data_IF_876120949322
#
_entry.id   IF_876120949322
#
_cell.length_a   1.000
_cell.length_b   1.000
_cell.length_c   1.000
_cell.angle_alpha   90.00
_cell.angle_beta   90.00
_cell.angle_gamma   90.00
#
_symmetry.space_group_name_H-M   'P 1'
#
loop_
_entity.id
_entity.type
_entity.pdbx_description
1 polymer ?
#
# COMPACT_ATOMS: atom_id res chain seq x y z
N UNK A 1 -5.61 -11.10 -3.41
CA UNK A 1 -5.56 -9.84 -2.07
C UNK A 1 -6.04 -10.09 -0.80
N UNK A 2 -4.66 -10.62 0.13
CA UNK A 2 -5.09 -10.19 1.57
C UNK A 2 -4.37 -8.54 2.19
N UNK A 3 -5.67 -7.89 2.61
CA UNK A 3 -5.74 -7.09 2.87
C UNK A 3 -6.88 -6.67 4.10
N UNK A 4 -7.09 -5.12 4.46
CA UNK A 4 -8.30 -4.47 4.82
C UNK A 4 -7.95 -4.19 6.16
N UNK A 5 -7.10 -4.16 7.15
CA UNK A 5 -6.66 -4.00 8.08
C UNK A 5 -5.07 -4.38 8.42
N UNK A 6 -4.72 -4.99 9.30
CA UNK A 6 -2.94 -5.29 8.94
C UNK A 6 -2.72 -6.42 9.17
N UNK A 7 -3.08 -7.15 8.15
CA UNK A 7 -3.08 -9.04 7.89
C UNK A 7 -1.34 -9.28 8.47
N UNK A 8 -0.49 -8.11 8.90
CA UNK A 8 0.84 -8.76 8.83
C UNK A 8 0.90 -8.57 10.52
N UNK A 9 0.34 -7.96 10.86
CA UNK A 9 0.10 -7.86 12.97
C UNK A 9 -0.37 -9.28 13.17
N UNK A 10 -0.66 -10.06 12.26
CA UNK A 10 -1.19 -11.66 13.06
C UNK A 10 0.04 -12.40 13.28
N UNK A 11 -0.05 -13.19 14.27
CA UNK A 11 0.96 -13.93 14.88
C UNK A 11 1.16 -15.18 14.03
N UNK A 12 2.09 -15.89 14.27
CA UNK A 12 2.45 -16.99 13.33
C UNK A 12 1.29 -18.14 13.06
N UNK A 13 0.79 -18.78 14.60
CA UNK A 13 -0.37 -19.19 14.39
C UNK A 13 -1.77 -18.80 13.65
N UNK A 14 -1.91 -17.70 13.68
CA UNK A 14 -2.96 -16.81 12.96
C UNK A 14 -2.73 -16.99 11.27
N UNK A 15 -1.66 -16.90 10.96
CA UNK A 15 -1.00 -16.66 10.07
C UNK A 15 -0.94 -17.99 9.42
N UNK A 16 -0.73 -19.34 9.67
CA UNK A 16 -0.54 -20.43 9.34
C UNK A 16 -2.17 -20.70 8.94
N UNK A 17 -3.19 -20.94 9.89
CA UNK A 17 -4.83 -20.76 9.56
C UNK A 17 -4.96 -20.36 8.85
N UNK A 18 -4.54 -18.96 8.49
CA UNK A 18 -5.39 -18.17 7.25
C UNK A 18 -4.61 -18.92 5.65
N UNK A 19 -3.43 -19.17 5.92
CA UNK A 19 -2.76 -19.70 4.89
C UNK A 19 -3.68 -21.31 4.45
N UNK A 20 -3.76 -21.90 5.88
CA UNK A 20 -4.57 -22.88 5.14
C UNK A 20 -5.89 -22.80 4.49
N UNK A 21 -7.06 -21.74 5.24
CA UNK A 21 -8.24 -21.64 4.32
C UNK A 21 -7.87 -21.00 3.31
N UNK A 22 -7.02 -20.52 2.93
CA UNK A 22 -6.82 -19.85 1.41
C UNK A 22 -6.35 -21.07 0.36
N UNK A 23 -5.66 -22.24 1.49
CA UNK A 23 -5.18 -23.46 0.13
C UNK A 23 -6.59 -24.33 -0.57
N UNK A 24 -7.27 -23.61 0.46
CA UNK A 24 -9.41 -24.54 0.34
C UNK A 24 -9.45 -23.80 -1.85
N UNK A 25 -9.22 -22.97 -1.81
CA UNK A 25 -9.02 -22.56 -3.47
C UNK A 25 -8.00 -22.87 -3.95
N UNK A 26 -8.35 -22.99 -5.28
CA UNK A 26 -7.27 -23.72 -6.58
C UNK A 26 -6.42 -22.58 -6.63
N UNK A 27 -5.38 -21.99 -6.15
CA UNK A 27 -4.41 -21.15 -6.74
C UNK A 27 -3.28 -21.39 -7.55
N UNK A 28 -3.88 -22.45 -8.29
CA UNK A 28 -2.66 -22.96 -9.48
C UNK A 28 -2.71 -21.77 -10.76
N UNK A 29 -3.86 -21.12 -11.08
CA UNK A 29 -4.01 -20.22 -11.77
C UNK A 29 -3.60 -18.39 -11.37
N UNK A 30 -3.39 -18.63 -10.30
CA UNK A 30 -3.06 -17.41 -9.97
C UNK A 30 -2.41 -16.41 -10.34
N UNK A 31 -2.54 -15.12 -10.96
CA UNK A 31 -1.15 -14.18 -11.19
C UNK A 31 -0.50 -13.00 -10.50
N UNK A 32 -1.55 -12.54 -9.59
CA UNK A 32 -1.05 -11.96 -8.25
C UNK A 32 -1.73 -12.44 -7.30
N UNK A 33 -0.82 -12.29 -6.04
CA UNK A 33 -1.16 -12.97 -4.72
C UNK A 33 -0.21 -12.07 -3.89
N UNK A 34 -1.59 -10.68 -3.70
CA UNK A 34 -0.80 -9.46 -2.43
C UNK A 34 -1.00 -9.81 -1.60
N UNK A 35 -0.04 -9.42 -0.49
CA UNK A 35 -0.01 -9.30 0.52
C UNK A 35 0.06 -8.05 1.72
N UNK A 36 -0.81 -7.09 2.50
CA UNK A 36 -0.29 -6.12 2.49
C UNK A 36 0.22 -5.97 4.23
N UNK A 37 1.15 -5.01 4.49
CA UNK A 37 2.27 -5.35 5.49
C UNK A 37 2.34 -3.82 6.41
N UNK A 38 2.27 -3.93 7.16
CA UNK A 38 3.13 -2.73 8.27
C UNK A 38 4.55 -3.26 8.03
N UNK A 39 5.28 -2.03 8.07
CA UNK A 39 6.73 -1.48 7.36
C UNK A 39 7.21 -2.54 8.78
N UNK A 40 7.00 -2.16 10.39
CA UNK A 40 7.19 -2.39 11.42
C UNK A 40 7.09 -3.59 11.47
N UNK A 41 6.45 -4.13 10.80
CA UNK A 41 5.70 -6.27 11.33
C UNK A 41 6.68 -6.88 10.59
N UNK A 42 7.22 -6.49 9.49
CA UNK A 42 8.73 -7.51 8.94
C UNK A 42 9.56 -8.25 8.96
N UNK A 43 9.65 -8.79 9.19
CA UNK A 43 10.58 -9.77 9.79
C UNK A 43 10.70 -10.92 8.90
N UNK A 44 11.89 -11.26 9.14
CA UNK A 44 12.40 -12.80 8.40
C UNK A 44 11.57 -13.81 7.88
N UNK A 45 10.88 -14.42 9.12
CA UNK A 45 9.93 -15.47 9.62
C UNK A 45 8.83 -15.32 8.64
N UNK A 46 8.34 -13.93 8.75
CA UNK A 46 6.91 -13.66 7.69
C UNK A 46 7.62 -13.54 6.56
N UNK A 47 8.50 -13.36 6.11
CA UNK A 47 8.34 -13.17 4.58
C UNK A 47 8.76 -14.79 3.96
N UNK A 48 9.55 -15.21 5.04
CA UNK A 48 9.63 -16.81 4.76
C UNK A 48 8.53 -17.45 4.59
N UNK A 49 7.28 -17.09 5.46
CA UNK A 49 5.80 -17.79 5.37
C UNK A 49 4.99 -17.30 3.90
N UNK A 50 5.28 -16.14 3.86
CA UNK A 50 4.32 -15.72 2.46
C UNK A 50 5.33 -15.96 1.21
N UNK A 51 6.25 -16.59 1.11
CA UNK A 51 7.15 -16.98 -0.15
C UNK A 51 6.66 -18.47 0.15
N UNK A 52 6.29 -19.15 1.01
CA UNK A 52 6.10 -20.43 1.32
C UNK A 52 4.51 -20.55 0.75
N UNK A 53 3.52 -19.41 0.72
CA UNK A 53 2.55 -19.39 0.35
C UNK A 53 2.12 -18.80 -0.85
N UNK A 54 3.50 -18.45 -1.92
CA UNK A 54 3.34 -18.02 -3.17
C UNK A 54 2.93 -17.02 -2.95
N UNK A 55 2.94 -15.55 -1.96
CA UNK A 55 3.01 -14.53 -1.86
C UNK A 55 3.69 -14.10 -2.98
N UNK A 56 3.48 -13.04 -4.02
CA UNK A 56 4.17 -12.75 -4.85
C UNK A 56 4.06 -11.39 -5.21
N UNK A 57 3.59 -10.73 -4.62
CA UNK A 57 3.33 -9.11 -4.53
C UNK A 57 3.21 -8.43 -2.99
N UNK A 58 4.12 -7.76 -2.71
CA UNK A 58 4.12 -7.21 -1.03
C UNK A 58 3.05 -5.46 -0.92
N UNK A 59 2.23 -4.77 -0.63
CA UNK A 59 1.71 -3.34 -0.25
C UNK A 59 2.28 -3.36 1.12
N UNK A 60 3.18 -1.90 1.33
CA UNK A 60 4.01 -2.04 2.63
C UNK A 60 3.82 -0.15 2.62
N UNK A 61 2.90 -0.54 3.74
CA UNK A 61 2.60 1.15 4.25
C UNK A 61 4.01 1.42 5.08
N UNK A 62 4.42 2.77 4.13
CA UNK A 62 5.59 3.29 4.52
C UNK A 62 4.65 4.73 5.38
N UNK A 63 4.32 5.24 4.61
CA UNK A 63 3.21 6.23 4.25
C UNK A 63 4.38 7.73 4.88
N UNK A 64 5.10 7.69 5.05
CA UNK A 64 5.99 9.38 5.28
C UNK A 64 7.56 8.32 6.00
N UNK A 65 8.99 9.42 5.56
CA UNK A 65 10.24 9.53 6.41
C UNK A 65 10.07 10.94 7.20
N UNK A 66 9.12 11.58 7.26
CA UNK A 66 9.16 12.52 8.20
C UNK A 66 8.75 12.42 9.44
N UNK A 67 10.02 12.93 10.43
CA UNK A 67 9.37 12.34 11.82
C UNK A 67 7.90 12.66 12.14
N UNK A 68 7.48 14.43 11.96
CA UNK A 68 6.57 14.78 12.57
C UNK A 68 5.48 14.46 11.88
N UNK A 69 5.34 14.04 10.54
CA UNK A 69 4.06 13.34 10.01
C UNK A 69 3.94 12.05 10.13
N UNK A 70 4.92 11.29 10.64
CA UNK A 70 4.92 9.84 11.70
C UNK A 70 4.48 10.26 12.35
N UNK A 71 4.89 11.13 13.66
CA UNK A 71 4.45 11.10 14.96
C UNK A 71 3.10 11.73 15.18
N UNK A 72 2.23 12.72 13.90
CA UNK A 72 1.04 12.88 13.48
C UNK A 72 0.45 11.48 13.20
N UNK A 73 0.17 10.92 12.64
CA UNK A 73 -0.37 9.48 12.16
C UNK A 73 0.33 8.37 12.82
N UNK A 74 1.01 8.61 14.57
CA UNK A 74 1.26 7.39 14.80
C UNK A 74 1.69 6.51 14.44
N UNK A 75 2.87 6.66 13.55
CA UNK A 75 3.51 5.74 12.89
C UNK A 75 4.99 5.76 13.36
N UNK A 76 5.98 4.75 12.60
CA UNK A 76 7.29 5.26 12.80
C UNK A 76 8.09 4.36 11.42
N UNK A 77 8.73 4.70 11.23
CA UNK A 77 9.00 4.73 9.68
C UNK A 77 10.55 5.11 9.37
N UNK A 78 12.24 4.16 9.37
CA UNK A 78 13.17 5.03 9.43
C UNK A 78 13.86 4.42 7.84
N UNK A 79 14.51 5.25 6.84
CA UNK A 79 14.58 4.60 5.47
C UNK A 79 15.44 3.79 5.71
N UNK A 80 16.78 3.56 6.57
CA UNK A 80 17.45 2.31 6.60
C UNK A 80 17.41 1.39 7.23
N UNK A 81 16.15 1.38 8.46
CA UNK A 81 15.80 0.16 8.08
C UNK A 81 14.58 -0.36 7.13
N UNK A 82 13.85 0.42 6.52
CA UNK A 82 13.05 -0.02 5.45
C UNK A 82 13.45 -0.39 4.05
N UNK A 83 15.00 0.17 3.83
CA UNK A 83 15.98 -0.37 2.65
C UNK A 83 16.30 -1.88 3.24
N UNK A 84 16.83 -2.11 4.50
CA UNK A 84 17.55 -3.62 4.54
C UNK A 84 15.66 -4.67 4.70
N UNK A 85 14.59 -4.03 5.10
CA UNK A 85 13.71 -4.79 4.94
C UNK A 85 13.14 -5.29 3.38
N UNK A 86 13.67 -4.42 2.25
CA UNK A 86 12.98 -4.07 1.36
C UNK A 86 14.23 -5.26 0.38
N UNK A 87 15.64 -4.95 0.75
CA UNK A 87 16.22 -6.14 0.16
C UNK A 87 16.63 -7.52 0.91
N UNK A 88 15.97 -7.80 2.18
CA UNK A 88 15.67 -8.53 2.55
C UNK A 88 14.21 -9.09 1.70
N UNK A 89 13.13 -8.92 1.31
CA UNK A 89 11.93 -9.34 0.35
C UNK A 89 12.97 -9.99 -0.64
N UNK A 90 13.33 -8.90 -1.73
CA UNK A 90 14.06 -9.44 -2.51
C UNK A 90 14.96 -10.41 -2.94
N UNK A 91 15.70 -10.56 -1.89
CA UNK A 91 16.73 -11.21 -1.43
C UNK A 91 15.54 -12.82 -1.51
N UNK A 92 14.67 -12.83 -0.49
CA UNK A 92 13.74 -14.25 -1.11
C UNK A 92 13.05 -14.21 -1.90
N UNK A 93 12.89 -13.65 -2.55
CA UNK A 93 12.14 -13.48 -4.31
C UNK A 93 11.26 -13.10 -4.66
N UNK A 94 10.67 -12.27 -3.99
CA UNK A 94 9.45 -10.99 -3.99
C UNK A 94 10.33 -10.34 -4.52
N UNK A 95 9.75 -9.56 -5.63
CA UNK A 95 10.34 -8.45 -6.44
C UNK A 95 8.93 -7.29 -6.55
N UNK A 96 7.83 -8.08 -6.47
CA UNK A 96 6.73 -6.75 -7.10
C UNK A 96 6.62 -6.18 -5.59
N UNK A 97 6.63 -4.73 -5.36
CA UNK A 97 6.82 -4.22 -3.66
C UNK A 97 6.09 -3.01 -4.69
N UNK A 98 5.05 -2.33 -3.63
CA UNK A 98 4.60 -1.46 -3.56
C UNK A 98 4.77 -0.84 -2.72
N UNK A 99 4.72 0.86 -2.37
CA UNK A 99 4.73 1.51 -1.14
C UNK A 99 4.05 2.34 -1.51
N UNK A 100 3.66 2.33 -0.40
CA UNK A 100 2.08 3.49 -0.02
C UNK A 100 2.91 4.69 0.53
N UNK A 101 2.68 5.88 0.11
CA UNK A 101 3.30 7.70 0.39
C UNK A 101 1.55 8.26 0.90
N UNK A 102 1.50 8.94 1.73
CA UNK A 102 0.94 9.68 2.05
C UNK A 102 1.15 11.29 1.93
N UNK A 103 0.52 12.28 1.47
CA UNK A 103 1.14 13.50 1.22
C UNK A 103 -0.57 14.35 1.57
N UNK A 104 -0.01 15.19 1.60
CA UNK A 104 -1.15 16.77 2.24
C UNK A 104 -1.37 16.71 3.70
N UNK A 105 -0.53 16.55 4.26
CA UNK A 105 -0.73 16.28 5.91
C UNK A 105 -0.93 17.60 6.27
N UNK A 106 -1.56 18.18 7.67
CA UNK A 106 -1.76 19.48 7.81
C UNK A 106 -0.31 20.37 8.30
N UNK A 107 0.55 20.95 7.62
CA UNK A 107 1.64 21.88 7.62
C UNK A 107 2.72 21.14 6.34
N UNK A 108 2.33 20.25 5.79
CA UNK A 108 3.15 19.63 4.64
C UNK A 108 3.70 20.56 3.60
N UNK A 109 4.81 21.04 3.26
CA UNK A 109 5.24 21.72 2.33
C UNK A 109 5.26 20.73 1.34
N UNK A 110 5.55 21.41 -0.02
CA UNK A 110 6.05 20.91 -1.53
C UNK A 110 7.38 20.45 -1.26
N UNK A 111 8.45 21.00 -0.61
CA UNK A 111 10.03 20.74 -0.61
C UNK A 111 9.44 19.39 0.32
N UNK A 112 9.25 19.20 1.39
CA UNK A 112 8.68 17.87 2.68
C UNK A 112 8.68 16.72 1.55
N UNK A 113 7.28 17.12 0.66
CA UNK A 113 6.85 15.96 -0.07
C UNK A 113 8.02 15.57 -1.26
N UNK A 114 8.79 16.32 -1.72
CA UNK A 114 9.77 16.21 -2.96
C UNK A 114 10.77 15.44 -2.21
N UNK A 115 11.35 15.56 -1.34
CA UNK A 115 12.10 15.39 -0.29
C UNK A 115 11.79 13.52 0.04
N UNK A 116 10.38 12.92 0.18
CA UNK A 116 10.21 11.98 0.94
C UNK A 116 9.60 10.80 -0.50
N UNK A 117 9.04 11.54 -1.89
CA UNK A 117 9.12 11.09 -2.87
C UNK A 117 10.56 10.54 -3.39
N UNK A 118 11.68 11.30 -3.46
CA UNK A 118 12.87 11.44 -3.39
C UNK A 118 13.68 9.89 -2.91
N UNK A 119 13.10 9.73 -1.40
CA UNK A 119 13.67 8.61 -0.82
C UNK A 119 12.67 7.51 -0.93
N UNK A 120 11.44 7.50 -1.26
CA UNK A 120 11.32 6.21 -2.07
C UNK A 120 11.18 6.03 -3.18
N UNK A 121 11.60 6.93 -4.48
CA UNK A 121 12.37 6.09 -5.42
C UNK A 121 14.23 5.51 -5.45
N UNK A 122 14.40 6.13 -4.19
CA UNK A 122 16.09 5.48 -3.97
C UNK A 122 15.56 3.79 -3.79
N UNK A 123 14.64 3.39 -3.11
CA UNK A 123 14.24 2.25 -2.81
C UNK A 123 13.61 1.01 -4.02
N UNK A 124 14.02 2.38 -5.35
CA UNK A 124 13.27 1.14 -6.24
C UNK A 124 12.01 0.23 -6.29
N UNK A 125 10.76 0.77 -5.57
CA UNK A 125 9.60 0.26 -5.81
C UNK A 125 9.41 -0.14 -7.25
N UNK A 126 8.30 -1.31 -7.57
CA UNK A 126 8.00 -1.41 -9.20
C UNK A 126 6.61 -1.11 -9.32
N UNK A 127 5.81 -0.49 -7.67
CA UNK A 127 4.57 0.60 -7.81
C UNK A 127 4.76 1.51 -6.56
N UNK A 128 4.31 2.45 -6.94
CA UNK A 128 3.57 3.64 -5.46
C UNK A 128 1.98 3.65 -5.69
N UNK A 129 1.63 3.88 -4.14
CA UNK A 129 0.46 4.39 -4.36
C UNK A 129 0.82 5.58 -3.17
N UNK A 130 -0.28 6.72 -4.06
CA UNK A 130 -0.04 8.04 -3.07
C UNK A 130 -1.15 8.44 -2.89
N UNK A 131 -2.24 8.49 -1.53
CA UNK A 131 -3.15 8.88 -1.51
C UNK A 131 -2.33 10.36 -0.46
N UNK A 132 -3.62 11.51 -0.67
CA UNK A 132 -4.11 12.91 -0.09
C UNK A 132 -4.48 12.28 1.44
N UNK A 133 -4.55 12.66 2.74
CA UNK A 133 -5.23 13.03 3.55
C UNK A 133 -6.33 13.25 3.23
N UNK A 134 -7.08 12.22 3.35
CA UNK A 134 -8.85 12.88 3.85
C UNK A 134 -9.22 12.92 5.02
N UNK A 135 -10.06 13.50 5.25
CA UNK A 135 -10.83 14.25 6.69
C UNK A 135 -12.21 13.49 6.73
N UNK A 136 -11.77 12.07 6.99
CA UNK A 136 -13.86 11.72 7.42
C UNK A 136 -14.18 11.89 8.97
N UNK A 137 -15.43 12.50 8.89
CA UNK A 137 -16.21 12.48 10.17
C UNK A 137 -16.13 11.48 10.95
N UNK A 138 -16.12 11.58 12.00
CA UNK A 138 -16.26 10.66 13.63
C UNK A 138 -14.37 9.68 13.80
N UNK A 139 -13.71 10.26 13.09
CA UNK A 139 -12.49 9.85 13.35
C UNK A 139 -11.46 11.23 14.27
N UNK A 140 -10.42 10.26 14.72
CA UNK A 140 -9.70 10.94 15.61
C UNK A 140 -8.99 12.14 14.90
N UNK A 141 -9.07 12.11 13.92
CA UNK A 141 -8.37 12.87 12.99
C UNK A 141 -9.25 14.54 12.86
N UNK A 142 -10.83 13.94 12.79
CA UNK A 142 -11.42 14.76 12.49
C UNK A 142 -11.86 15.88 13.61
N UNK A 143 -11.22 15.35 14.82
CA UNK A 143 -11.49 15.66 16.52
C UNK A 143 -10.71 16.70 16.64
N UNK A 144 -9.43 16.19 16.22
CA UNK A 144 -8.58 17.21 16.55
C UNK A 144 -8.29 18.71 15.95
N UNK A 145 -9.61 19.14 15.22
CA UNK A 145 -9.68 20.45 14.81
C UNK A 145 -8.85 20.85 14.08
N UNK A 146 -7.89 19.89 13.10
CA UNK A 146 -6.49 20.23 11.85
C UNK A 146 -7.31 20.34 11.50
N UNK A 147 -6.60 21.94 11.02
CA UNK A 147 -7.00 22.92 9.43
C UNK A 147 -6.51 21.54 8.03
N UNK A 148 -6.85 21.31 7.54
CA UNK A 148 -6.77 20.84 5.71
C UNK A 148 -5.26 21.48 5.23
N UNK A 149 -4.66 21.06 4.67
CA UNK A 149 -3.72 22.05 3.60
C UNK A 149 -4.45 22.55 2.71
N UNK A 150 -4.33 23.96 2.20
CA UNK A 150 -5.10 24.71 0.73
C UNK A 150 -5.01 23.27 -0.16
N UNK A 151 -6.44 23.68 -1.08
CA UNK A 151 -6.20 22.80 -1.94
C UNK A 151 -5.56 23.22 -3.38
N UNK A 152 -5.40 24.53 -3.66
CA UNK A 152 -4.28 24.78 -4.60
C UNK A 152 -2.92 23.81 -4.34
N UNK A 153 -2.59 24.04 -2.88
CA UNK A 153 -1.26 23.17 -2.40
C UNK A 153 -1.82 21.63 -2.71
N UNK A 154 -2.45 21.27 -2.48
CA UNK A 154 -3.02 19.85 -2.59
C UNK A 154 -2.86 19.22 -3.93
N UNK A 155 -3.02 20.42 -4.89
CA UNK A 155 -3.38 20.19 -6.21
C UNK A 155 -1.63 20.12 -6.95
N UNK A 156 -1.11 21.21 -6.07
CA UNK A 156 -0.06 21.40 -6.68
C UNK A 156 1.00 20.10 -6.38
N UNK A 157 0.80 19.40 -5.22
CA UNK A 157 1.48 18.32 -4.67
C UNK A 157 1.06 17.31 -5.80
N UNK A 158 -0.54 17.02 -5.82
CA UNK A 158 -0.73 16.01 -6.80
C UNK A 158 0.19 15.66 -8.37
N UNK A 159 -0.03 16.90 -8.35
CA UNK A 159 0.67 17.66 -10.13
C UNK A 159 2.51 17.37 -10.39
N UNK A 160 2.96 17.62 -9.35
CA UNK A 160 4.57 17.68 -8.91
C UNK A 160 4.68 15.46 -8.89
N UNK A 161 3.94 14.85 -8.06
CA UNK A 161 3.84 13.57 -7.96
C UNK A 161 4.12 12.76 -9.18
N UNK A 162 2.94 12.98 -9.97
CA UNK A 162 2.75 12.82 -11.44
C UNK A 162 3.21 12.86 -12.78
N UNK A 163 4.02 14.34 -12.27
CA UNK A 163 5.09 14.56 -13.43
C UNK A 163 6.58 14.05 -12.89
N UNK A 164 6.76 13.96 -11.36
CA UNK A 164 8.11 13.19 -11.27
C UNK A 164 7.81 11.45 -11.14
N UNK A 165 6.87 10.97 -11.32
CA UNK A 165 6.79 9.72 -11.57
C UNK A 165 6.90 8.96 -12.68
N UNK A 166 6.18 10.16 -13.85
CA UNK A 166 6.40 9.53 -15.43
C UNK A 166 7.78 10.03 -15.49
N UNK A 167 8.50 10.79 -15.39
CA UNK A 167 9.96 11.39 -15.58
C UNK A 167 10.52 9.65 -15.28
N UNK A 168 10.17 8.79 -14.12
CA UNK A 168 11.06 7.65 -13.91
C UNK A 168 10.56 6.27 -14.10
N UNK A 169 9.57 6.45 -15.22
CA UNK A 169 9.11 5.89 -16.15
C UNK A 169 7.84 4.86 -15.28
N UNK A 170 7.47 5.14 -14.04
CA UNK A 170 5.98 5.21 -13.83
C UNK A 170 4.99 5.38 -14.33
N UNK A 171 3.85 4.26 -15.05
CA UNK A 171 2.79 4.23 -15.80
C UNK A 171 1.81 4.97 -14.52
N UNK A 172 1.15 6.41 -14.65
CA UNK A 172 -0.18 6.60 -14.05
C UNK A 172 -1.35 6.08 -14.71
N UNK A 173 -1.64 4.85 -14.29
CA UNK A 173 -2.72 3.26 -14.73
C UNK A 173 -4.40 4.17 -13.86
N UNK A 174 -4.32 4.74 -12.69
CA UNK A 174 -5.34 5.20 -12.32
C UNK A 174 -4.75 6.30 -11.27
N UNK A 175 -6.02 6.46 -10.42
CA UNK A 175 -5.87 8.02 -9.83
C UNK A 175 -5.09 7.91 -8.86
N UNK A 176 -4.97 7.18 -7.90
CA UNK A 176 -3.69 7.02 -6.56
C UNK A 176 -2.24 6.29 -7.14
N UNK A 177 -2.29 5.30 -7.96
CA UNK A 177 -1.81 4.22 -8.12
C UNK A 177 -0.72 4.85 -9.36
N UNK A 178 0.41 4.55 -9.22
CA UNK A 178 1.40 4.35 -10.16
C UNK A 178 2.50 3.09 -10.24
N UNK A 179 2.72 2.61 -11.41
CA UNK A 179 3.43 1.35 -12.02
C UNK A 179 4.57 1.20 -13.21
N UNK A 180 5.71 0.78 -12.91
CA UNK A 180 6.81 -0.01 -13.58
C UNK A 180 5.77 -0.61 -15.04
N UNK A 181 5.84 -0.87 -15.85
CA UNK A 181 5.41 -1.19 -16.78
C UNK A 181 5.28 -2.91 -16.72
N UNK A 182 3.97 -3.67 -16.73
CA UNK A 182 3.55 -4.84 -16.10
C UNK A 182 3.93 -4.96 -14.54
N UNK A 183 3.95 -3.84 -13.80
CA UNK A 183 3.34 -4.08 -12.30
C UNK A 183 2.22 -3.76 -12.01
N UNK A 184 1.61 -3.00 -12.64
CA UNK A 184 0.04 -2.83 -12.27
C UNK A 184 -0.43 -3.64 -11.35
N UNK A 185 -1.34 -3.19 -10.49
CA UNK A 185 -2.06 -3.93 -9.58
C UNK A 185 -3.15 -4.84 -10.12
N UNK A 186 -2.97 -6.14 -10.01
CA UNK A 186 -3.88 -6.70 -11.09
C UNK A 186 -5.55 -6.55 -10.05
N UNK A 187 -5.36 -6.83 -8.95
CA UNK A 187 -6.28 -6.25 -7.90
C UNK A 187 -7.12 -5.01 -8.33
N UNK A 188 -6.65 -3.88 -8.54
CA UNK A 188 -6.98 -1.91 -8.67
C UNK A 188 -7.19 -2.66 -10.05
N UNK A 189 -6.80 -3.05 -10.84
CA UNK A 189 -7.16 -3.25 -12.22
C UNK A 189 -8.82 -3.72 -12.27
N UNK A 190 -8.93 -5.02 -11.63
CA UNK A 190 -10.08 -6.27 -11.74
C UNK A 190 -11.15 -4.74 -11.31
N UNK A 191 -11.07 -3.86 -10.46
CA UNK A 191 -11.94 -2.75 -9.80
C UNK A 191 -12.11 -1.81 -11.07
N UNK A 192 -11.51 -1.37 -11.42
CA UNK A 192 -11.46 0.01 -12.06
C UNK A 192 -11.92 -0.69 -13.82
N UNK A 193 -11.56 -1.89 -14.06
CA UNK A 193 -12.46 -2.52 -15.85
C UNK A 193 -13.87 -3.19 -15.17
N UNK A 194 -14.32 -3.00 -13.53
CA UNK A 194 -15.64 -3.39 -13.32
C UNK A 194 -15.93 -4.53 -13.72
N UNK A 195 -14.98 -5.40 -13.74
CA UNK A 195 -14.64 -6.72 -12.90
C UNK A 195 -15.51 -7.47 -11.94
N UNK A 196 -16.07 -9.03 -12.14
CA UNK A 196 -16.81 -9.48 -10.42
C UNK A 196 -15.91 -9.85 -9.76
N UNK A 197 -15.84 -9.96 -8.37
CA UNK A 197 -14.83 -10.28 -7.58
C UNK A 197 -16.16 -11.32 -6.30
N UNK A 198 -15.15 -11.69 -5.61
CA UNK A 198 -15.57 -11.98 -3.90
C UNK A 198 -15.06 -11.35 -2.93
N UNK A 199 -15.83 -10.79 -2.33
CA UNK A 199 -14.95 -10.10 -0.38
C UNK A 199 -15.08 -11.21 0.38
N UNK A 200 -14.28 -11.65 1.45
CA UNK A 200 -14.15 -12.50 2.17
C UNK A 200 -13.60 -12.16 3.49
N UNK A 201 -14.60 -12.19 4.67
CA UNK A 201 -14.10 -11.33 5.77
C UNK A 201 -15.16 -10.60 6.13
N UNK A 202 -15.05 -10.28 7.81
CA UNK A 202 -15.83 -9.05 8.05
C UNK A 202 -16.20 -7.25 6.88
N UNK A 203 -16.92 -6.90 7.04
CA UNK A 203 -16.47 -5.88 5.92
C UNK A 203 -15.94 -5.80 4.71
N UNK A 204 -15.97 -7.00 4.36
CA UNK A 204 -15.40 -6.80 2.84
C UNK A 204 -16.50 -6.76 2.13
N UNK A 205 -16.00 -6.25 0.54
CA UNK A 205 -17.25 -5.68 -0.25
C UNK A 205 -16.79 -6.52 -1.55
N UNK A 206 -18.20 -6.93 -1.85
CA UNK A 206 -18.23 -7.96 -2.93
C UNK A 206 -18.70 -7.94 -4.75
N UNK A 207 -18.71 -7.65 -5.67
CA UNK A 207 -19.15 -7.77 -6.68
C UNK A 207 -19.51 -9.34 -7.74
N UNK A 208 -20.86 -9.74 -7.86
CA UNK A 208 -20.90 -10.48 -8.36
C UNK A 208 -22.48 -10.30 -9.69
N UNK A 209 -22.89 -10.77 -10.86
CA UNK A 209 -24.04 -10.56 -11.22
C UNK A 209 -24.53 -9.11 -11.25
N UNK A 210 -23.47 -8.29 -11.17
CA UNK A 210 -23.82 -7.12 -11.20
C UNK A 210 -24.11 -6.07 -9.98
N UNK A 211 -24.58 -7.01 -8.98
CA UNK A 211 -24.55 -6.45 -7.71
C UNK A 211 -23.23 -6.31 -6.78
N UNK A 212 -23.36 -4.83 -6.00
CA UNK A 212 -22.36 -4.98 -4.79
C UNK A 212 -23.22 -5.52 -3.37
N UNK A 213 -22.14 -6.36 -2.43
CA UNK A 213 -22.98 -6.51 -1.17
C UNK A 213 -21.37 -6.92 -0.38
N UNK A 214 -21.94 -6.60 1.00
CA UNK A 214 -20.72 -6.37 2.33
C UNK A 214 -20.85 -7.49 2.92
N UNK A 215 -20.04 -8.17 3.49
CA UNK A 215 -20.20 -9.23 4.25
C UNK A 215 -19.95 -8.26 5.56
#
# INVERSE_FOLDING_TARGET
>A
YIGGGTPSSLNISELTKLFEIVKLFNLSKIKEFTFECNVNDITEELIDILVKNKVNRLSIGIESFNKDKLKFMERYSDFLDVSKKIDMIRNKGINNINLDLMYAIPNETLKVLKHHLNLILKLKPTHISTYSLIYEDYTKLSLMNTTPIDEELELEMYNYIRKKLSKKKYNHYEISNFALDGYESLHNLNYWNNNEYYGFGLGAHGYIDGIRYEN
#
